data_IF_204226640424
#
_entry.id   IF_204226640424
#
_cell.length_a   1.000
_cell.length_b   1.000
_cell.length_c   1.000
_cell.angle_alpha   90.00
_cell.angle_beta   90.00
_cell.angle_gamma   90.00
#
_symmetry.space_group_name_H-M   'P 1'
#
loop_
_entity.id
_entity.type
_entity.pdbx_description
1 polymer ?
#
# COMPACT_ATOMS: atom_id res chain seq x y z
N UNK A 1 6.62 -4.14 -12.23
CA UNK A 1 6.89 -5.58 -12.63
C UNK A 1 5.04 -6.50 -12.74
N UNK A 2 4.82 -6.15 -11.81
CA UNK A 2 3.57 -6.39 -11.70
C UNK A 2 2.15 -6.34 -12.75
N UNK A 3 2.63 -5.35 -13.08
CA UNK A 3 1.56 -4.58 -14.44
C UNK A 3 1.81 -5.19 -15.87
N UNK A 4 2.94 -5.07 -15.79
CA UNK A 4 3.05 -5.86 -17.39
C UNK A 4 3.17 -6.95 -17.64
N UNK A 5 3.29 -8.18 -16.04
CA UNK A 5 3.41 -9.53 -16.09
C UNK A 5 1.52 -9.78 -16.23
N UNK A 6 0.70 -8.92 -15.68
CA UNK A 6 -0.79 -8.87 -15.81
C UNK A 6 -1.15 -9.02 -17.07
N UNK A 7 -0.74 -7.72 -17.40
CA UNK A 7 -1.32 -7.64 -19.19
C UNK A 7 -0.89 -8.95 -20.15
N UNK A 8 0.36 -9.15 -19.86
CA UNK A 8 0.96 -10.59 -20.68
C UNK A 8 0.04 -11.81 -20.41
N UNK A 9 -0.44 -12.03 -19.44
CA UNK A 9 -1.40 -13.33 -18.83
C UNK A 9 -2.75 -12.86 -19.20
N UNK A 10 -3.07 -11.92 -18.93
CA UNK A 10 -4.48 -11.75 -18.89
C UNK A 10 -4.98 -11.25 -20.36
N UNK A 11 -4.33 -10.48 -20.92
CA UNK A 11 -4.29 -9.84 -22.33
C UNK A 11 -4.84 -8.23 -21.87
N UNK A 12 -4.74 -7.48 -23.01
CA UNK A 12 -4.63 -5.87 -23.10
C UNK A 12 -5.91 -5.68 -22.99
N UNK A 13 -6.99 -6.57 -23.37
CA UNK A 13 -8.12 -5.79 -23.57
C UNK A 13 -8.96 -6.42 -21.99
N UNK A 14 -8.75 -7.59 -21.29
CA UNK A 14 -9.37 -7.25 -20.11
C UNK A 14 -8.14 -7.19 -19.02
N UNK A 15 -7.23 -6.58 -19.36
CA UNK A 15 -6.07 -6.28 -18.34
C UNK A 15 -6.30 -4.33 -18.05
N UNK A 16 -6.79 -3.88 -19.30
CA UNK A 16 -7.48 -2.47 -19.21
C UNK A 16 -8.46 -2.21 -18.53
N UNK A 17 -9.83 -3.43 -18.49
CA UNK A 17 -10.78 -3.39 -18.46
C UNK A 17 -10.95 -3.29 -16.61
N UNK A 18 -10.23 -4.04 -16.02
CA UNK A 18 -9.82 -4.36 -14.54
C UNK A 18 -9.24 -3.26 -14.15
N UNK A 19 -8.40 -2.79 -14.83
CA UNK A 19 -7.53 -1.21 -14.31
C UNK A 19 -8.45 0.28 -14.13
N UNK A 20 -9.53 0.67 -15.13
CA UNK A 20 -10.66 1.50 -15.04
C UNK A 20 -11.95 1.16 -14.12
N UNK A 21 -12.18 -0.57 -13.73
CA UNK A 21 -12.92 -1.16 -12.92
C UNK A 21 -12.37 -0.65 -11.44
N UNK A 22 -11.58 -0.91 -11.22
CA UNK A 22 -10.20 -0.47 -10.22
C UNK A 22 -10.12 1.13 -9.88
N UNK A 23 -10.08 2.02 -10.73
CA UNK A 23 -9.74 3.13 -10.89
C UNK A 23 -11.39 3.87 -10.48
N UNK A 24 -12.31 3.62 -10.97
CA UNK A 24 -13.50 3.96 -10.98
C UNK A 24 -14.26 3.93 -9.19
N UNK A 25 -13.54 2.71 -8.68
CA UNK A 25 -13.95 2.11 -7.40
C UNK A 25 -13.10 2.82 -6.26
N UNK A 26 -11.84 3.41 -6.62
CA UNK A 26 -11.08 4.13 -6.07
C UNK A 26 -11.61 5.38 -5.93
N UNK A 27 -11.96 5.91 -7.26
CA UNK A 27 -12.11 7.29 -7.31
C UNK A 27 -13.52 7.48 -6.04
N UNK A 28 -14.88 6.61 -6.20
CA UNK A 28 -16.02 6.84 -5.54
C UNK A 28 -15.57 6.87 -4.41
N UNK A 29 -14.73 5.75 -3.68
CA UNK A 29 -14.60 5.60 -1.83
C UNK A 29 -13.63 7.11 -2.08
N UNK A 30 -12.73 7.94 -2.93
CA UNK A 30 -11.85 9.04 -2.45
C UNK A 30 -13.06 10.11 -2.08
N UNK A 31 -13.93 10.30 -3.17
CA UNK A 31 -15.09 11.53 -3.52
C UNK A 31 -15.81 10.98 -1.85
N UNK A 32 -16.33 9.93 -1.66
CA UNK A 32 -17.57 9.78 -0.62
C UNK A 32 -16.84 10.22 0.57
N UNK A 33 -15.55 9.53 0.90
CA UNK A 33 -14.81 10.26 1.83
C UNK A 33 -14.44 11.78 2.33
N UNK A 34 -14.06 12.21 0.87
CA UNK A 34 -13.77 13.71 1.25
C UNK A 34 -15.36 13.99 1.30
N UNK A 35 -16.36 13.76 0.92
CA UNK A 35 -17.25 14.92 1.13
C UNK A 35 -18.37 14.41 2.75
N UNK A 36 -17.56 13.52 3.41
CA UNK A 36 -17.73 12.90 4.93
C UNK A 36 -16.79 13.82 5.86
N UNK A 37 -15.45 13.97 5.45
CA UNK A 37 -14.55 14.35 5.64
C UNK A 37 -14.56 16.46 6.23
N UNK A 38 -15.17 16.71 4.97
CA UNK A 38 -15.84 18.27 4.77
C UNK A 38 -17.10 18.14 5.99
N UNK A 39 -17.72 17.58 6.04
CA UNK A 39 -19.22 17.85 6.47
C UNK A 39 -18.52 17.77 8.17
N UNK A 40 -17.59 17.08 8.65
CA UNK A 40 -17.45 16.42 10.48
C UNK A 40 -15.67 16.68 10.04
N UNK A 41 -15.43 18.10 10.30
CA UNK A 41 -13.88 18.49 10.35
C UNK A 41 -13.50 17.79 11.52
N UNK A 42 -13.88 18.10 12.79
CA UNK A 42 -13.59 17.10 14.01
C UNK A 42 -12.57 15.17 13.93
N UNK A 43 -13.05 15.16 12.40
CA UNK A 43 -12.52 13.72 12.28
C UNK A 43 -10.88 13.58 11.31
N UNK A 44 -10.22 13.65 12.34
CA UNK A 44 -8.72 13.45 11.99
C UNK A 44 -7.65 12.17 11.39
N UNK A 45 -8.73 11.37 12.15
CA UNK A 45 -7.95 10.14 11.69
C UNK A 45 -8.93 8.67 11.26
N UNK A 46 -8.61 7.79 10.56
CA UNK A 46 -9.80 7.22 9.76
C UNK A 46 -10.12 6.12 10.87
N UNK A 47 -9.56 5.68 12.10
CA UNK A 47 -10.33 5.01 13.15
C UNK A 47 -11.48 5.88 13.52
N UNK A 48 -11.40 7.05 13.79
CA UNK A 48 -12.15 8.27 14.03
C UNK A 48 -13.11 7.93 13.01
N UNK A 49 -13.12 8.02 11.83
CA UNK A 49 -14.15 7.77 11.04
C UNK A 49 -14.99 6.94 10.57
N UNK A 50 -13.96 5.57 11.54
CA UNK A 50 -14.76 4.31 11.70
C UNK A 50 -15.90 4.41 13.05
N UNK A 51 -15.45 5.09 13.81
CA UNK A 51 -16.07 5.17 14.98
C UNK A 51 -17.33 6.08 14.78
N UNK A 52 -17.30 7.44 13.71
CA UNK A 52 -18.67 8.08 13.78
C UNK A 52 -19.27 7.01 12.57
N UNK A 53 -19.09 6.19 11.71
CA UNK A 53 -19.65 5.72 10.75
C UNK A 53 -20.21 4.21 11.27
N UNK A 54 -19.66 3.59 12.82
CA UNK A 54 -20.43 2.52 12.97
C UNK A 54 -21.23 2.71 14.44
N UNK A 55 -21.38 4.39 14.07
CA UNK A 55 -22.48 4.99 16.05
C UNK A 55 -21.78 4.40 16.87
N UNK A 56 -20.64 5.03 17.36
CA UNK A 56 -19.70 5.07 18.20
C UNK A 56 -19.89 4.41 19.01
N UNK A 57 -19.68 3.07 18.37
CA UNK A 57 -18.95 1.51 19.08
C UNK A 57 -17.43 1.37 19.44
N UNK A 58 -16.46 1.51 20.90
CA UNK A 58 -15.80 1.59 20.67
C UNK A 58 -14.95 0.13 20.13
N UNK A 59 -15.08 -0.96 19.57
CA UNK A 59 -15.08 -2.19 19.30
C UNK A 59 -15.25 -1.76 17.62
N UNK A 60 -15.80 -0.77 17.10
CA UNK A 60 -15.42 -0.66 15.84
C UNK A 60 -14.42 0.37 15.47
N UNK A 61 -14.10 1.14 16.73
CA UNK A 61 -12.03 2.03 16.58
C UNK A 61 -11.04 1.47 16.56
N UNK A 62 -11.00 0.28 17.76
CA UNK A 62 -9.95 -1.20 17.27
C UNK A 62 -10.51 -1.88 16.60
N UNK A 63 -11.24 -2.08 16.02
CA UNK A 63 -11.11 -3.04 14.22
C UNK A 63 -10.74 -2.32 13.25
N UNK A 64 -11.53 -0.93 13.07
CA UNK A 64 -10.69 -0.23 12.17
C UNK A 64 -9.45 0.02 12.15
N UNK A 65 -8.46 0.75 13.43
CA UNK A 65 -7.14 0.71 13.53
C UNK A 65 -6.42 -0.46 13.36
N UNK A 66 -6.80 -1.76 13.98
CA UNK A 66 -6.18 -2.92 13.38
C UNK A 66 -6.14 -3.46 11.96
N UNK A 67 -7.35 -3.03 11.04
CA UNK A 67 -7.77 -3.61 9.85
C UNK A 67 -6.56 -2.94 9.21
N UNK A 68 -6.40 -1.14 9.36
CA UNK A 68 -5.50 -0.30 8.74
C UNK A 68 -3.97 -0.72 8.79
N UNK A 69 -3.93 -1.00 10.75
CA UNK A 69 -2.13 -1.94 10.75
C UNK A 69 -2.06 -2.81 9.75
N UNK A 70 -2.71 -4.16 10.37
CA UNK A 70 -2.39 -4.51 8.97
C UNK A 70 -2.52 -4.97 7.40
N UNK A 71 -2.99 -4.20 7.18
CA UNK A 71 -3.11 -3.54 5.83
C UNK A 71 -1.68 -2.69 5.30
N UNK A 72 -1.29 -1.83 6.17
CA UNK A 72 0.00 -1.07 6.09
C UNK A 72 1.31 -1.89 6.48
N UNK A 73 1.00 -2.76 7.27
CA UNK A 73 2.23 -3.80 7.38
C UNK A 73 2.32 -4.75 6.09
N UNK A 74 1.43 -5.11 5.45
CA UNK A 74 1.26 -6.14 4.15
C UNK A 74 1.73 -5.02 3.07
N UNK A 75 1.30 -4.22 2.57
CA UNK A 75 2.17 -3.00 1.85
C UNK A 75 3.26 -3.00 1.84
N UNK A 76 4.39 -2.75 2.86
CA UNK A 76 5.32 -2.26 3.16
C UNK A 76 6.00 -3.15 3.20
N UNK A 77 5.72 -4.79 3.34
CA UNK A 77 6.18 -6.17 3.38
C UNK A 77 6.23 -6.56 1.39
N UNK A 78 5.13 -6.27 0.98
CA UNK A 78 5.11 -6.16 -0.67
C UNK A 78 6.45 -5.26 -1.53
N UNK A 79 6.34 -3.72 -0.61
CA UNK A 79 7.16 -3.47 -1.42
C UNK A 79 8.78 -3.79 -1.09
N UNK A 80 8.99 -4.20 0.06
CA UNK A 80 10.88 -4.39 0.41
C UNK A 80 11.01 -6.23 -0.58
N UNK A 81 9.86 -6.58 -0.42
CA UNK A 81 10.06 -8.02 -1.31
C UNK A 81 10.20 -7.96 -2.91
N UNK A 82 9.31 -6.65 -3.45
CA UNK A 82 9.26 -6.33 -5.17
C UNK A 82 10.67 -5.54 -5.25
N UNK A 83 11.24 -4.77 -4.59
CA UNK A 83 12.40 -3.96 -4.47
C UNK A 83 13.92 -5.00 -4.47
N UNK A 84 13.27 -6.07 -3.46
CA UNK A 84 14.43 -7.18 -3.36
C UNK A 84 14.59 -7.56 -4.65
N UNK A 85 13.52 -8.71 -5.39
CA UNK A 85 13.32 -8.89 -6.72
C UNK A 85 14.16 -8.61 -7.85
N UNK A 86 13.65 -6.76 -8.16
CA UNK A 86 14.25 -5.68 -9.02
C UNK A 86 15.58 -5.41 -8.48
N UNK A 87 16.54 -5.65 -7.51
CA UNK A 87 18.09 -5.58 -7.41
C UNK A 87 18.55 -7.14 -7.51
N UNK A 88 17.47 -8.13 -6.98
CA UNK A 88 18.71 -9.57 -7.41
C UNK A 88 18.54 -9.58 -8.67
N UNK A 89 17.14 -8.70 -9.96
CA UNK A 89 17.39 -9.28 -11.30
C UNK A 89 18.10 -8.26 -11.70
N UNK A 90 18.73 -6.79 -11.42
CA UNK A 90 19.77 -5.69 -11.91
C UNK A 90 21.22 -6.41 -11.43
N UNK A 91 21.24 -7.36 -10.63
CA UNK A 91 22.78 -7.64 -10.22
C UNK A 91 22.91 -9.05 -10.56
N UNK A 92 22.53 -9.73 -11.51
CA UNK A 92 22.93 -11.26 -11.60
C UNK A 92 22.88 -12.09 -10.81
N UNK A 93 22.04 -11.91 -9.94
CA UNK A 93 21.88 -12.96 -9.13
C UNK A 93 23.03 -12.85 -7.83
N UNK A 94 23.75 -11.62 -7.66
CA UNK A 94 24.93 -11.09 -6.81
C UNK A 94 24.45 -10.43 -5.47
N UNK A 95 24.00 -11.33 -4.88
CA UNK A 95 24.33 -11.22 -3.46
C UNK A 95 24.04 -9.70 -2.97
N UNK A 96 22.80 -8.78 -3.42
CA UNK A 96 22.52 -7.37 -3.52
C UNK A 96 22.49 -7.22 -1.46
N UNK A 97 21.46 -7.91 -1.17
CA UNK A 97 20.86 -7.55 -0.07
C UNK A 97 21.83 -7.23 0.83
N UNK A 98 22.68 -8.44 1.12
CA UNK A 98 23.91 -8.56 2.02
C UNK A 98 24.81 -7.04 1.78
N UNK A 99 25.37 -7.40 0.83
CA UNK A 99 26.23 -6.15 0.23
C UNK A 99 26.13 -4.51 0.29
N UNK A 100 24.47 -4.18 0.12
CA UNK A 100 23.96 -2.61 0.09
C UNK A 100 23.87 -2.62 2.08
N UNK A 101 23.58 -3.67 2.47
CA UNK A 101 23.25 -3.58 3.77
C UNK A 101 24.69 -3.36 4.37
N UNK A 102 26.06 -4.51 4.26
CA UNK A 102 26.93 -3.72 4.72
C UNK A 102 27.90 -2.70 4.27
N UNK A 103 27.32 -2.00 2.84
CA UNK A 103 27.97 -1.26 2.62
C UNK A 103 27.33 0.20 2.98
N UNK A 104 25.98 -0.28 3.37
CA UNK A 104 25.53 0.71 4.24
C UNK A 104 26.02 1.44 5.57
N UNK A 105 26.11 0.25 6.43
CA UNK A 105 26.67 0.20 7.81
C UNK A 105 28.38 0.53 7.49
N UNK A 106 29.03 0.22 6.33
CA UNK A 106 30.47 0.71 6.12
C UNK A 106 30.58 2.35 5.89
N UNK A 107 29.68 2.55 5.23
CA UNK A 107 29.19 4.41 4.99
C UNK A 107 29.48 4.92 5.98
N UNK A 108 28.48 4.29 7.05
CA UNK A 108 28.35 5.05 8.32
C UNK A 108 29.45 4.73 9.47
N UNK A 109 30.63 4.42 9.06
CA UNK A 109 31.21 3.95 10.01
C UNK A 109 32.69 5.12 9.62
N UNK A 110 32.52 6.43 8.29
CA UNK A 110 33.14 7.05 7.69
C UNK A 110 32.69 8.33 7.66
N UNK A 111 31.37 8.33 8.53
CA UNK A 111 30.82 9.58 8.82
C UNK A 111 31.06 9.56 10.40
#
# INVERSE_FOLDING_TARGET
MAQTWSLSVLGWVPGLITMIVAGILFWITSMTMWRFIMKYPQIRDICDFGYYVFGKSKIAYEFTGFMLLANNIMLIGFHILTGAKILNTLSDHSQCTIVFNVGFIALRRNL
#
